data_IF_277577732451
#
_entry.id   IF_277577732451
#
_cell.length_a   1.000
_cell.length_b   1.000
_cell.length_c   1.000
_cell.angle_alpha   90.00
_cell.angle_beta   90.00
_cell.angle_gamma   90.00
#
_symmetry.space_group_name_H-M   'P 1'
#
loop_
_entity.id
_entity.type
_entity.pdbx_description
1 polymer ?
#
# COMPACT_ATOMS: atom_id res chain seq x y z
N UNK A 1 2.34 -6.01 55.28
CA UNK A 1 1.55 -5.31 54.38
C UNK A 1 2.08 -5.28 52.93
N UNK A 2 2.72 -6.34 52.11
CA UNK A 2 3.17 -6.11 51.12
C UNK A 2 2.39 -5.68 50.08
N UNK A 3 2.40 -4.91 49.25
CA UNK A 3 1.61 -4.15 48.02
C UNK A 3 1.28 -5.18 47.38
N UNK A 4 0.29 -5.84 46.76
CA UNK A 4 0.24 -6.77 45.49
C UNK A 4 0.49 -5.83 44.36
N UNK A 5 1.48 -6.51 43.46
CA UNK A 5 2.38 -5.92 42.28
C UNK A 5 1.10 -5.90 40.94
N UNK A 6 0.81 -5.24 40.89
CA UNK A 6 -0.65 -4.94 39.83
C UNK A 6 -0.14 -5.52 38.54
N UNK A 7 -1.20 -5.93 37.84
CA UNK A 7 -1.34 -6.66 36.65
C UNK A 7 -0.58 -6.04 35.26
N UNK A 8 -0.93 -4.42 35.66
CA UNK A 8 -0.04 -3.71 34.39
C UNK A 8 1.34 -3.42 34.27
N UNK A 9 2.05 -4.10 35.10
CA UNK A 9 3.46 -3.74 34.64
C UNK A 9 4.18 -5.10 33.76
N UNK A 10 3.39 -6.08 32.91
CA UNK A 10 3.82 -6.98 32.42
C UNK A 10 4.02 -6.49 31.11
N UNK A 11 3.55 -5.06 30.88
CA UNK A 11 3.41 -4.54 29.15
C UNK A 11 3.97 -3.34 29.03
N UNK A 12 5.35 -3.24 29.83
CA UNK A 12 6.24 -2.23 30.14
C UNK A 12 7.51 -2.52 29.27
N UNK A 13 7.80 -3.50 29.17
CA UNK A 13 9.14 -4.07 28.57
C UNK A 13 9.01 -4.80 26.92
N UNK A 14 8.22 -4.85 26.41
CA UNK A 14 8.61 -4.42 25.16
C UNK A 14 9.11 -3.24 24.46
N UNK A 15 10.40 -2.81 24.48
CA UNK A 15 10.37 -2.18 23.61
C UNK A 15 10.22 -2.87 22.02
N UNK A 16 8.81 -2.35 21.52
CA UNK A 16 8.47 -2.98 20.47
C UNK A 16 9.54 -1.69 19.13
N UNK A 17 10.60 -2.60 18.77
CA UNK A 17 11.41 -2.44 17.92
C UNK A 17 10.95 -1.31 17.04
N UNK A 18 11.23 0.58 17.42
CA UNK A 18 10.89 1.33 16.25
C UNK A 18 11.06 0.23 14.70
N UNK A 19 10.16 -0.41 13.61
CA UNK A 19 10.58 -0.43 12.63
C UNK A 19 11.61 0.36 11.69
N UNK A 20 12.43 -0.26 10.99
CA UNK A 20 13.62 0.34 10.73
C UNK A 20 13.09 1.29 9.86
N UNK A 21 13.61 2.98 10.74
CA UNK A 21 13.09 3.71 9.65
C UNK A 21 14.52 4.08 8.87
N UNK A 22 14.39 3.00 7.64
CA UNK A 22 14.82 3.24 6.18
C UNK A 22 14.48 4.57 5.12
N UNK A 23 14.86 5.25 6.14
CA UNK A 23 14.94 7.12 5.62
C UNK A 23 15.63 7.43 4.01
N UNK A 24 15.11 6.11 3.57
CA UNK A 24 15.19 6.96 2.03
C UNK A 24 14.66 7.94 1.31
N UNK A 25 14.87 8.74 1.43
CA UNK A 25 14.18 10.31 1.02
C UNK A 25 13.55 9.86 -0.87
N UNK A 26 12.66 8.74 -0.51
CA UNK A 26 12.24 8.58 -2.02
C UNK A 26 11.19 9.90 -1.94
N UNK A 27 11.37 10.62 -3.41
CA UNK A 27 10.48 11.28 -3.44
C UNK A 27 8.89 10.57 -3.52
N UNK A 28 8.21 11.28 -2.90
CA UNK A 28 6.71 11.20 -2.94
C UNK A 28 6.52 11.35 -4.55
N UNK A 29 5.20 10.49 -4.68
CA UNK A 29 4.94 10.15 -6.49
C UNK A 29 3.47 10.70 -6.04
N UNK A 30 2.99 11.26 -7.11
CA UNK A 30 1.28 11.22 -7.06
C UNK A 30 0.73 10.11 -8.21
N UNK A 31 -0.22 9.49 -7.22
CA UNK A 31 -0.99 8.54 -8.34
C UNK A 31 -2.11 9.02 -8.12
N UNK A 32 -2.90 9.26 -9.53
CA UNK A 32 -3.88 9.18 -9.56
C UNK A 32 -5.91 8.04 -10.04
N UNK A 33 -6.64 8.21 -8.96
CA UNK A 33 -7.24 6.87 -9.36
C UNK A 33 -8.46 7.46 -9.49
N UNK A 34 -8.71 7.42 -10.80
CA UNK A 34 -10.04 8.31 -11.28
C UNK A 34 -10.18 9.62 -10.45
N UNK A 35 -11.04 10.00 -9.45
CA UNK A 35 -11.44 11.19 -9.33
C UNK A 35 -9.76 11.37 -7.75
N UNK A 36 -9.58 10.66 -7.60
CA UNK A 36 -9.07 10.98 -5.89
C UNK A 36 -7.28 10.63 -6.29
N UNK A 37 -6.17 11.37 -5.35
CA UNK A 37 -4.91 10.92 -6.13
C UNK A 37 -4.59 10.30 -4.55
N UNK A 38 -3.66 10.03 -4.62
CA UNK A 38 -3.14 9.63 -3.43
C UNK A 38 -1.42 9.46 -3.58
N UNK A 39 -1.02 10.17 -2.54
CA UNK A 39 0.61 9.83 -2.69
C UNK A 39 1.30 8.43 -2.09
N UNK A 40 2.11 8.18 -3.56
CA UNK A 40 2.99 6.63 -2.70
C UNK A 40 4.42 7.14 -3.15
N UNK A 41 5.18 5.89 -2.91
CA UNK A 41 6.46 5.78 -2.69
C UNK A 41 6.77 4.81 -4.34
N UNK A 42 7.66 5.38 -5.05
CA UNK A 42 7.93 4.48 -6.43
C UNK A 42 8.43 3.10 -6.01
N UNK A 43 7.73 1.96 -6.68
CA UNK A 43 8.13 0.71 -6.67
C UNK A 43 7.28 -0.13 -5.65
N UNK A 44 6.45 0.61 -4.77
CA UNK A 44 5.55 0.41 -3.87
C UNK A 44 4.21 -0.55 -5.14
N UNK A 45 3.41 -1.43 -4.54
CA UNK A 45 3.13 -2.47 -5.28
C UNK A 45 1.43 -1.62 -4.66
N UNK A 46 0.75 -1.58 -6.66
CA UNK A 46 0.09 -1.03 -6.78
C UNK A 46 -1.48 -1.71 -6.16
N UNK A 47 -1.21 -2.78 -6.12
CA UNK A 47 -2.54 -3.32 -4.80
C UNK A 47 -2.62 -2.43 -3.79
N UNK A 48 -1.58 -2.15 -3.28
CA UNK A 48 -2.16 -1.62 -1.33
C UNK A 48 -2.35 -0.39 -1.98
N UNK A 49 -1.92 0.53 -2.63
CA UNK A 49 -2.42 1.72 -3.03
C UNK A 49 -3.96 2.07 -3.41
N UNK A 50 -3.93 0.89 -4.60
CA UNK A 50 -5.62 0.89 -4.65
C UNK A 50 -6.44 0.44 -4.01
N UNK A 51 -6.25 -0.02 -2.71
CA UNK A 51 -6.70 -0.30 -1.85
C UNK A 51 -6.69 0.57 -0.63
N UNK A 52 -5.76 1.49 -0.48
CA UNK A 52 -6.10 2.60 0.64
C UNK A 52 -6.79 3.80 -0.56
N UNK A 53 -6.87 3.55 -1.83
CA UNK A 53 -7.46 4.69 -2.71
C UNK A 53 -9.29 4.63 -2.27
N UNK A 54 -9.66 3.05 -2.03
CA UNK A 54 -10.79 2.83 -1.89
C UNK A 54 -11.19 2.39 -3.30
N UNK A 55 -10.71 2.18 -4.12
CA UNK A 55 -11.24 1.66 -5.87
C UNK A 55 -11.71 0.49 -5.65
N UNK A 56 -12.92 0.06 -6.27
CA UNK A 56 -13.73 -1.32 -6.03
C UNK A 56 -12.83 -2.02 -7.25
N UNK A 57 -11.62 -3.08 -6.89
CA UNK A 57 -11.10 -3.61 -7.85
C UNK A 57 -10.53 -4.63 -7.09
N UNK A 58 -11.38 -5.97 -7.95
CA UNK A 58 -11.44 -7.18 -7.61
C UNK A 58 -10.18 -7.88 -7.69
N UNK A 59 -9.34 -8.03 -6.60
CA UNK A 59 -8.46 -8.97 -6.69
C UNK A 59 -8.57 -10.68 -6.39
N UNK A 60 -8.84 -11.64 -7.22
CA UNK A 60 -8.91 -12.71 -7.09
C UNK A 60 -7.85 -13.93 -6.76
N UNK A 61 -7.01 -13.71 -7.82
CA UNK A 61 -5.77 -14.42 -7.78
C UNK A 61 -4.73 -14.17 -7.33
N UNK A 62 -4.01 -13.13 -7.40
CA UNK A 62 -2.71 -12.04 -7.07
C UNK A 62 -1.76 -12.33 -7.75
N UNK A 63 -1.55 -13.53 -8.61
CA UNK A 63 -0.82 -13.97 -9.06
C UNK A 63 -1.04 -13.47 -11.20
N UNK A 64 -1.84 -12.75 -10.98
CA UNK A 64 -1.94 -12.17 -12.73
C UNK A 64 -2.43 -13.19 -13.27
N UNK A 65 -2.65 -14.51 -13.27
CA UNK A 65 -3.21 -15.48 -13.98
C UNK A 65 -4.86 -14.88 -13.93
N UNK A 66 -5.53 -14.86 -13.09
CA UNK A 66 -7.29 -14.14 -13.75
C UNK A 66 -7.80 -13.39 -14.34
N UNK A 67 -6.93 -12.31 -14.68
CA UNK A 67 -7.60 -11.19 -15.26
C UNK A 67 -8.01 -10.32 -14.43
N UNK A 68 -8.53 -10.75 -13.61
CA UNK A 68 -9.76 -9.57 -12.63
C UNK A 68 -9.34 -8.47 -12.20
N UNK A 69 -7.66 -8.26 -12.33
CA UNK A 69 -7.16 -7.04 -12.00
C UNK A 69 -6.96 -6.17 -12.57
N UNK A 70 -7.24 -6.13 -14.07
CA UNK A 70 -7.09 -5.78 -15.00
C UNK A 70 -7.78 -3.77 -14.77
N UNK A 71 -7.20 -3.31 -15.08
CA UNK A 71 -7.52 -1.61 -15.26
C UNK A 71 -6.30 -1.03 -16.07
N UNK A 72 -6.92 0.11 -16.65
CA UNK A 72 -5.83 0.89 -17.66
C UNK A 72 -4.98 2.19 -16.40
N UNK A 73 -3.68 1.78 -17.21
CA UNK A 73 -2.75 2.29 -16.25
C UNK A 73 -1.96 3.32 -17.60
N UNK A 74 -2.00 4.67 -17.64
CA UNK A 74 -1.67 5.98 -18.31
C UNK A 74 -2.00 5.07 -20.28
N UNK A 75 -3.33 4.84 -19.72
CA UNK A 75 -3.80 4.37 -20.94
C UNK A 75 -3.52 2.82 -21.08
N UNK A 76 -2.62 1.94 -20.62
CA UNK A 76 -2.13 0.92 -21.04
C UNK A 76 -2.69 -0.31 -19.97
N UNK A 77 -3.61 -1.13 -21.09
CA UNK A 77 -4.38 -2.09 -19.67
C UNK A 77 -3.04 -3.01 -19.45
N UNK A 78 -3.15 -2.68 -17.83
CA UNK A 78 -2.27 -3.29 -16.79
C UNK A 78 -2.36 -4.35 -16.45
N UNK A 79 -1.81 -5.25 -15.33
CA UNK A 79 -2.65 -5.98 -14.06
C UNK A 79 -2.13 -4.97 -12.92
N UNK A 80 -3.27 -4.99 -12.40
CA UNK A 80 -2.59 -4.26 -11.00
C UNK A 80 -2.30 -5.22 -10.21
N UNK A 81 -2.45 -6.59 -9.88
CA UNK A 81 -2.22 -7.16 -8.77
C UNK A 81 -0.62 -7.66 -8.89
N UNK A 82 0.27 -7.46 -9.64
CA UNK A 82 1.61 -7.70 -10.30
C UNK A 82 2.59 -6.55 -10.80
N UNK A 83 1.47 -5.30 -10.99
CA UNK A 83 2.15 -4.13 -11.21
C UNK A 83 2.51 -3.10 -10.28
N UNK A 84 4.16 -2.31 -10.03
CA UNK A 84 4.20 -1.51 -9.22
C UNK A 84 4.25 0.08 -10.05
N UNK A 85 4.30 0.96 -8.94
CA UNK A 85 4.11 2.59 -9.10
C UNK A 85 5.66 2.71 -10.13
N UNK A 86 5.44 3.16 -11.22
CA UNK A 86 6.44 4.18 -11.73
C UNK A 86 6.65 5.39 -11.10
N UNK A 87 8.23 5.41 -11.31
CA UNK A 87 9.11 6.74 -10.64
C UNK A 87 8.59 7.57 -11.10
N UNK A 88 7.73 7.86 -12.09
CA UNK A 88 7.06 9.39 -12.35
C UNK A 88 5.63 9.29 -12.21
N UNK A 89 4.91 8.70 -11.56
CA UNK A 89 3.39 8.62 -11.16
C UNK A 89 2.81 8.48 -12.09
N UNK A 90 1.33 7.63 -12.35
CA UNK A 90 -0.06 6.90 -12.56
C UNK A 90 -0.88 7.41 -12.36
N UNK A 91 -1.28 7.57 -13.45
CA UNK A 91 -3.21 7.81 -13.45
C UNK A 91 -4.15 6.15 -14.15
N UNK A 92 -4.20 5.99 -12.49
CA UNK A 92 -5.52 4.25 -12.99
C UNK A 92 -6.77 4.79 -13.26
N UNK A 93 -7.40 4.43 -14.48
CA UNK A 93 -8.77 4.81 -14.58
C UNK A 93 -9.38 3.82 -14.73
N UNK A 94 -10.79 3.66 -14.97
CA UNK A 94 -11.14 1.79 -14.82
C UNK A 94 -11.41 1.91 -16.35
N UNK A 95 -10.93 0.26 -16.82
CA UNK A 95 -11.54 -0.33 -18.12
C UNK A 95 -12.68 0.13 -18.64
#
# INVERSE_FOLDING_TARGET
MTPRRGIFDAFKNEVFEETPKDKLSKKLVSVRIGSKTVQALPKQPLKKIVKAAGAPVKFNCENGKCGTCENRVDGRLTRLCTATVPAKGCSITRK
#
